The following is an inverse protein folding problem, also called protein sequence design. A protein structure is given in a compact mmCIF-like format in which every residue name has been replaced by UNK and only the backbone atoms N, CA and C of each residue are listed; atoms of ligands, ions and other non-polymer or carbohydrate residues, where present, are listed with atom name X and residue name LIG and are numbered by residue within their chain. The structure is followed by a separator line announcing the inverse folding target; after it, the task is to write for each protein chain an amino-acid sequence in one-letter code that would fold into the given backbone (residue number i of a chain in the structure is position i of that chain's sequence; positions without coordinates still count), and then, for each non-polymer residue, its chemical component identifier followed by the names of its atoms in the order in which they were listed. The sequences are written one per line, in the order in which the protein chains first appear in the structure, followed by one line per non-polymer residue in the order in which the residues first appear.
data_IF_739622511162
#
_entry.id   IF_739622511162
#
_cell.length_a   1.000
_cell.length_b   1.000
_cell.length_c   1.000
_cell.angle_alpha   90.00
_cell.angle_beta   90.00
_cell.angle_gamma   90.00
#
_symmetry.space_group_name_H-M   'P 1'
#
loop_
_entity.id
_entity.type
_entity.pdbx_description
1 polymer ?
#
# COMPACT_ATOMS: atom_id res chain seq x y z
N UNK A 1 -26.67 -7.95 23.54
CA UNK A 1 -28.05 -8.32 24.07
C UNK A 1 -28.91 -8.62 22.53
N UNK A 2 -29.26 -9.45 22.44
CA UNK A 2 -30.42 -9.94 21.22
C UNK A 2 -31.66 -8.52 21.59
N UNK A 3 -31.89 -8.15 20.79
CA UNK A 3 -33.18 -7.31 20.46
C UNK A 3 -34.77 -7.63 20.83
N UNK A 4 -35.65 -6.98 20.61
CA UNK A 4 -36.66 -7.30 20.86
C UNK A 4 -37.82 -8.27 18.96
N UNK A 5 -36.46 -8.28 18.47
CA UNK A 5 -36.87 -8.77 16.86
C UNK A 5 -36.27 -10.17 16.77
N UNK A 6 -34.82 -10.56 18.03
CA UNK A 6 -34.18 -11.82 18.18
C UNK A 6 -32.83 -11.08 17.08
N UNK A 7 -32.51 -9.75 17.14
CA UNK A 7 -30.94 -9.44 16.36
C UNK A 7 -30.18 -9.12 17.83
N UNK A 8 -28.89 -9.60 16.62
CA UNK A 8 -27.67 -8.96 17.75
C UNK A 8 -26.79 -8.21 16.90
N UNK A 9 -25.67 -7.33 17.42
CA UNK A 9 -24.26 -7.21 17.39
C UNK A 9 -23.57 -7.17 17.88
N UNK A 10 -22.12 -7.77 17.35
CA UNK A 10 -20.89 -7.68 18.12
C UNK A 10 -20.02 -7.40 17.45
N UNK A 11 -19.32 -6.65 18.11
CA UNK A 11 -17.79 -6.33 17.68
C UNK A 11 -16.55 -7.49 18.19
N UNK A 12 -15.98 -8.02 16.95
CA UNK A 12 -14.75 -9.20 17.36
C UNK A 12 -13.56 -8.62 16.77
N UNK A 13 -12.16 -8.53 17.19
CA UNK A 13 -11.32 -8.19 16.64
C UNK A 13 -10.39 -9.74 15.92
N UNK A 14 -10.67 -9.32 14.82
CA UNK A 14 -10.30 -10.38 14.05
C UNK A 14 -8.47 -10.64 13.98
N UNK A 15 -8.32 -11.66 13.38
CA UNK A 15 -6.57 -11.58 12.83
C UNK A 15 -6.64 -12.28 11.78
N UNK A 16 -5.20 -12.01 11.58
CA UNK A 16 -4.81 -11.92 9.68
C UNK A 16 -4.82 -13.60 9.37
N UNK A 17 -5.69 -13.46 8.22
CA UNK A 17 -6.19 -14.71 7.26
C UNK A 17 -7.60 -15.36 7.79
N UNK A 18 -7.96 -16.76 7.94
CA UNK A 18 -9.10 -17.38 8.12
C UNK A 18 -9.32 -17.34 9.63
N UNK A 19 -10.82 -16.65 9.90
CA UNK A 19 -11.53 -16.39 11.15
C UNK A 19 -12.71 -17.36 11.33
N UNK A 20 -12.77 -18.61 12.25
CA UNK A 20 -13.59 -18.88 12.06
C UNK A 20 -14.36 -18.39 13.77
N UNK A 21 -15.59 -18.24 13.36
CA UNK A 21 -16.49 -17.87 13.86
C UNK A 21 -17.40 -18.80 14.29
N UNK A 22 -17.64 -19.39 15.67
CA UNK A 22 -18.45 -20.09 16.02
C UNK A 22 -19.59 -19.81 16.74
N UNK A 23 -21.35 -19.87 16.69
CA UNK A 23 -22.23 -19.22 17.15
C UNK A 23 -23.35 -20.25 17.44
N UNK A 24 -23.24 -20.13 18.87
CA UNK A 24 -24.20 -21.28 19.48
C UNK A 24 -25.37 -20.70 19.90
N UNK A 25 -26.66 -20.98 19.58
CA UNK A 25 -27.91 -20.35 19.80
C UNK A 25 -28.29 -21.47 20.77
N UNK A 26 -28.89 -21.12 21.94
CA UNK A 26 -29.63 -21.89 22.94
C UNK A 26 -31.01 -21.27 23.58
N UNK A 27 -32.46 -22.08 23.08
CA UNK A 27 -33.46 -21.80 23.38
C UNK A 27 -33.58 -21.47 25.17
N UNK A 28 -34.94 -21.19 25.50
CA UNK A 28 -35.29 -21.54 26.80
C UNK A 28 -35.78 -23.15 26.88
N UNK A 29 -36.02 -23.72 26.34
CA UNK A 29 -36.32 -25.40 26.66
C UNK A 29 -34.89 -25.86 26.52
N UNK A 30 -33.59 -25.08 26.55
CA UNK A 30 -32.39 -25.93 26.24
C UNK A 30 -31.95 -26.56 24.54
N UNK A 31 -32.79 -26.29 23.83
CA UNK A 31 -32.95 -26.60 22.18
C UNK A 31 -31.54 -25.81 21.66
N UNK A 32 -30.47 -26.71 21.63
CA UNK A 32 -29.05 -25.77 20.95
C UNK A 32 -29.20 -26.14 19.45
N UNK A 33 -29.00 -25.05 18.88
CA UNK A 33 -28.62 -24.39 17.19
C UNK A 33 -27.13 -24.09 16.93
N UNK A 34 -25.71 -24.72 16.22
CA UNK A 34 -24.54 -24.46 16.05
C UNK A 34 -24.59 -23.93 14.78
N UNK A 35 -24.26 -23.07 14.32
CA UNK A 35 -23.80 -22.08 13.06
C UNK A 35 -22.21 -21.10 12.69
N UNK A 36 -21.20 -21.99 12.05
CA UNK A 36 -19.74 -21.69 11.93
C UNK A 36 -19.92 -20.85 10.65
N UNK A 37 -19.04 -19.31 10.45
CA UNK A 37 -19.10 -18.55 9.80
C UNK A 37 -17.25 -18.31 9.63
N UNK A 38 -17.09 -18.92 8.37
CA UNK A 38 -15.68 -18.58 7.90
C UNK A 38 -15.48 -17.06 7.29
N UNK A 39 -14.15 -15.87 8.02
CA UNK A 39 -13.99 -14.32 7.85
C UNK A 39 -12.77 -14.51 7.52
N UNK A 40 -12.47 -14.11 6.13
CA UNK A 40 -11.13 -14.24 5.75
C UNK A 40 -11.14 -12.76 6.01
N UNK A 41 -10.19 -12.36 7.10
CA UNK A 41 -9.59 -11.04 7.36
C UNK A 41 -8.51 -10.33 6.57
N UNK A 42 -8.05 -9.22 5.63
CA UNK A 42 -6.61 -8.97 5.44
C UNK A 42 -6.91 -7.93 5.82
N UNK A 43 -5.38 -8.25 6.54
CA UNK A 43 -5.16 -6.94 7.09
C UNK A 43 -4.45 -5.72 5.92
N UNK A 44 -4.85 -4.61 6.14
CA UNK A 44 -4.59 -3.55 5.33
C UNK A 44 -3.24 -2.54 5.96
N UNK A 45 -2.77 -2.08 4.84
CA UNK A 45 -1.96 -0.98 5.19
C UNK A 45 -1.87 0.74 4.43
N UNK A 46 -2.40 1.25 4.95
CA UNK A 46 -2.78 3.19 4.26
C UNK A 46 -1.45 3.75 4.42
N UNK A 47 -1.22 4.29 3.73
CA UNK A 47 -0.38 5.67 3.65
C UNK A 47 -0.93 6.61 2.75
N UNK A 48 -0.69 8.10 3.20
CA UNK A 48 -1.43 9.26 3.07
C UNK A 48 -0.51 10.16 3.06
N UNK A 49 0.27 10.53 1.69
CA UNK A 49 1.34 11.35 1.79
C UNK A 49 0.42 12.76 0.88
N UNK A 50 0.92 14.18 1.43
CA UNK A 50 0.25 14.69 0.86
C UNK A 50 1.31 15.98 0.44
N UNK A 51 1.22 16.22 -1.26
CA UNK A 51 2.33 17.35 -2.25
C UNK A 51 2.90 18.52 -1.00
N UNK A 52 4.12 18.48 -0.89
CA UNK A 52 4.72 20.37 -0.38
C UNK A 52 4.45 19.61 1.44
N UNK A 53 4.32 18.45 1.95
CA UNK A 53 4.38 18.15 3.29
C UNK A 53 5.15 17.33 3.88
N UNK A 54 6.20 17.31 5.07
CA UNK A 54 6.93 16.55 5.12
C UNK A 54 6.44 15.38 6.35
N UNK A 55 5.11 15.66 6.61
CA UNK A 55 4.22 14.53 7.49
C UNK A 55 3.25 13.86 6.52
N UNK A 56 3.97 12.41 6.40
CA UNK A 56 2.88 11.10 6.03
C UNK A 56 2.27 10.44 7.13
N UNK A 57 1.57 10.02 6.57
CA UNK A 57 0.63 8.97 7.56
C UNK A 57 0.98 7.48 7.57
N UNK A 58 0.75 6.85 8.43
CA UNK A 58 1.08 5.50 8.05
C UNK A 58 -0.19 4.30 8.91
N UNK A 59 -1.46 4.35 8.68
CA UNK A 59 -2.59 3.96 9.21
C UNK A 59 -2.93 4.95 10.28
N UNK A 60 -2.81 5.87 10.06
CA UNK A 60 -3.63 7.16 10.73
C UNK A 60 -2.72 7.74 11.74
N UNK A 61 -1.53 6.92 11.72
CA UNK A 61 -0.25 7.42 12.24
C UNK A 61 0.68 8.36 11.80
N UNK A 62 1.50 9.41 12.13
CA UNK A 62 1.97 10.72 11.36
C UNK A 62 3.28 10.02 11.35
N UNK A 63 4.09 10.05 10.73
CA UNK A 63 5.94 9.89 9.95
C UNK A 63 6.07 10.94 9.84
N UNK A 64 6.87 10.89 10.18
CA UNK A 64 8.05 12.72 9.19
C UNK A 64 9.19 11.84 8.58
N UNK A 65 8.90 12.45 7.09
CA UNK A 65 9.84 12.37 5.78
C UNK A 65 11.06 13.08 5.72
N UNK A 66 12.22 12.96 5.29
CA UNK A 66 13.17 14.31 5.47
C UNK A 66 13.30 14.87 3.68
N UNK A 67 12.15 14.12 2.91
CA UNK A 67 12.23 14.89 1.50
C UNK A 67 10.80 14.63 1.07
N UNK A 68 10.85 16.09 0.95
CA UNK A 68 9.08 15.95 0.39
C UNK A 68 8.84 15.22 -0.48
N UNK A 69 7.43 14.75 -0.52
CA UNK A 69 6.34 14.33 -2.27
C UNK A 69 6.93 15.71 -3.48
N UNK A 70 7.06 15.12 -4.30
CA UNK A 70 7.31 16.68 -5.31
C UNK A 70 6.51 16.12 -6.67
N UNK A 71 5.78 16.66 -7.19
CA UNK A 71 5.23 16.67 -8.98
C UNK A 71 6.15 16.85 -9.91
N UNK A 72 6.57 16.15 -10.39
CA UNK A 72 7.30 16.41 -11.58
C UNK A 72 6.86 15.50 -12.90
N UNK A 73 6.79 16.29 -14.25
CA UNK A 73 6.00 15.28 -15.23
C UNK A 73 5.20 15.10 -15.35
N UNK A 74 3.94 15.96 -13.99
CA UNK A 74 2.43 15.23 -13.71
C UNK A 74 2.15 14.07 -13.32
N UNK A 75 3.70 13.66 -12.77
CA UNK A 75 3.77 12.22 -11.42
C UNK A 75 3.98 13.03 -10.37
N UNK A 76 3.54 11.87 -9.13
CA UNK A 76 4.18 12.03 -7.84
C UNK A 76 5.64 11.60 -7.36
N UNK A 77 6.20 12.07 -6.89
CA UNK A 77 7.91 11.20 -7.02
C UNK A 77 7.97 11.11 -5.22
N UNK A 78 8.65 10.11 -5.02
CA UNK A 78 8.79 10.78 -3.39
C UNK A 78 10.02 9.61 -3.24
N UNK A 79 10.76 9.38 -1.99
CA UNK A 79 11.87 8.81 -2.10
C UNK A 79 11.18 7.37 -1.64
N UNK A 80 11.12 6.46 -2.35
CA UNK A 80 10.23 5.52 -2.54
C UNK A 80 10.39 4.35 -1.24
N UNK A 81 11.77 4.64 -0.34
CA UNK A 81 11.62 3.75 0.76
C UNK A 81 10.43 4.15 2.05
N UNK A 82 10.49 5.46 1.88
CA UNK A 82 8.84 5.67 2.81
C UNK A 82 7.68 5.57 2.36
N UNK A 83 7.82 4.90 1.55
CA UNK A 83 6.90 4.17 1.07
C UNK A 83 6.57 2.61 0.76
N UNK A 84 7.47 2.03 0.25
CA UNK A 84 7.70 0.55 0.05
C UNK A 84 7.95 -0.34 1.68
N UNK A 85 9.07 0.60 2.54
CA UNK A 85 9.23 -0.48 3.44
C UNK A 85 8.19 -0.43 5.03
N UNK A 86 7.29 0.42 5.23
CA UNK A 86 5.96 0.20 5.81
C UNK A 86 5.11 -0.64 5.43
N UNK A 87 5.29 -1.29 3.56
CA UNK A 87 4.52 -1.97 2.80
C UNK A 87 5.00 -3.88 3.32
N UNK A 88 6.01 -3.78 4.01
CA UNK A 88 7.11 -5.01 4.17
C UNK A 88 7.91 -5.14 3.10
N UNK A 89 8.20 -4.30 2.24
CA UNK A 89 9.29 -4.19 1.06
C UNK A 89 10.38 -3.61 1.23
N UNK A 90 11.27 -4.59 0.48
CA UNK A 90 12.89 -4.31 0.97
C UNK A 90 13.18 -3.55 -0.18
N UNK A 91 14.19 -2.39 -0.24
CA UNK A 91 14.67 -1.83 -0.98
C UNK A 91 16.47 -1.88 -0.96
N UNK A 92 17.15 -2.24 -2.27
CA UNK A 92 18.15 -2.00 -2.30
C UNK A 92 18.59 -1.27 -3.58
N UNK A 93 20.01 -0.42 -3.53
CA UNK A 93 20.64 0.39 -4.14
C UNK A 93 21.98 -0.20 -4.75
N UNK A 94 21.97 0.25 -5.85
CA UNK A 94 23.23 -0.16 -6.70
C UNK A 94 23.93 0.62 -7.33
N UNK A 95 25.14 1.28 -6.75
CA UNK A 95 25.64 2.63 -7.18
C UNK A 95 26.16 2.04 -8.62
N UNK A 96 26.74 1.49 -9.05
CA UNK A 96 27.46 0.94 -9.89
C UNK A 96 26.35 1.41 -11.42
N UNK A 97 25.20 0.80 -11.59
CA UNK A 97 24.20 0.48 -12.48
C UNK A 97 23.22 2.18 -11.78
N UNK A 98 23.12 2.41 -11.43
CA UNK A 98 22.68 3.63 -10.58
C UNK A 98 21.03 2.94 -10.49
N UNK A 99 20.76 2.10 -9.96
CA UNK A 99 19.58 1.57 -9.77
C UNK A 99 18.78 0.59 -8.85
N UNK A 100 17.35 1.22 -8.62
CA UNK A 100 16.48 0.80 -7.19
C UNK A 100 15.89 -0.06 -7.54
N UNK A 101 16.13 -1.14 -6.93
CA UNK A 101 15.90 -2.97 -6.33
C UNK A 101 14.21 -2.50 -5.04
N UNK A 102 13.40 -3.15 -5.25
CA UNK A 102 12.01 -3.27 -4.80
C UNK A 102 11.60 -4.37 -4.52
N UNK A 103 11.49 -5.27 -3.81
CA UNK A 103 11.11 -6.72 -3.81
C UNK A 103 9.92 -6.44 -2.61
N UNK A 104 8.78 -7.25 -2.93
CA UNK A 104 7.68 -7.33 -2.11
C UNK A 104 7.31 -8.94 -2.13
N UNK A 105 7.23 -10.18 -1.66
CA UNK A 105 6.53 -10.69 -1.98
C UNK A 105 7.46 -11.94 -3.29
N UNK A 106 6.40 -12.08 -4.08
CA UNK A 106 6.71 -12.20 -5.70
C UNK A 106 7.24 -11.28 -6.26
N UNK A 107 6.69 -9.68 -5.88
CA UNK A 107 6.86 -8.91 -6.71
C UNK A 107 8.92 -8.08 -7.00
N UNK A 108 8.81 -7.81 -7.89
CA UNK A 108 10.46 -7.01 -7.94
C UNK A 108 10.21 -6.42 -8.87
N UNK A 109 11.01 -4.97 -8.69
CA UNK A 109 11.04 -3.86 -9.55
C UNK A 109 12.31 -2.93 -9.99
N UNK A 110 12.84 -3.27 -10.47
CA UNK A 110 14.10 -2.65 -11.12
C UNK A 110 14.28 -1.32 -11.57
N UNK A 111 14.30 -0.20 -11.63
CA UNK A 111 14.58 1.65 -11.65
C UNK A 111 15.88 1.75 -12.13
N UNK A 112 15.94 2.27 -12.91
CA UNK A 112 17.60 3.24 -13.35
C UNK A 112 17.26 4.23 -13.10
N UNK A 113 18.54 5.48 -12.52
CA UNK A 113 18.13 6.40 -12.77
C UNK A 113 18.01 7.22 -14.57
N UNK A 114 17.40 7.84 -14.48
CA UNK A 114 17.25 8.88 -15.92
C UNK A 114 16.77 7.63 -16.89
N UNK A 115 16.02 6.50 -16.33
CA UNK A 115 15.67 5.57 -17.60
C UNK A 115 14.09 5.81 -17.25
N UNK A 116 13.51 5.56 -18.72
CA UNK A 116 11.91 5.48 -18.71
C UNK A 116 11.28 4.07 -18.89
N UNK A 117 12.10 3.11 -18.72
CA UNK A 117 11.61 1.54 -18.74
C UNK A 117 12.49 1.45 -17.56
N UNK A 118 11.39 0.35 -17.08
CA UNK A 118 11.85 -0.51 -15.51
C UNK A 118 11.87 -1.75 -16.01
N UNK A 119 11.75 -2.70 -14.99
CA UNK A 119 11.69 -4.28 -15.44
C UNK A 119 11.20 -4.36 -13.90
N UNK A 120 10.29 -5.79 -14.57
CA UNK A 120 8.92 -5.65 -13.34
C UNK A 120 9.02 -7.70 -13.51
N UNK A 121 9.11 -8.03 -12.67
CA UNK A 121 9.71 -9.57 -12.78
C UNK A 121 10.50 -10.14 -13.95
N UNK A 122 11.37 -9.02 -14.44
CA UNK A 122 12.22 -10.17 -15.78
C UNK A 122 11.16 -8.96 -16.92
N UNK A 123 10.67 -8.45 -16.75
CA UNK A 123 10.16 -8.25 -18.15
C UNK A 123 9.95 -6.30 -18.10
N UNK A 124 10.34 -5.93 -19.30
CA UNK A 124 11.35 -4.88 -19.26
C UNK A 124 9.64 -3.81 -19.42
N UNK A 125 9.41 -2.84 -18.88
CA UNK A 125 8.36 -2.29 -18.80
C UNK A 125 8.29 -0.28 -18.88
N UNK A 126 7.58 0.10 -19.64
CA UNK A 126 7.69 1.91 -19.37
C UNK A 126 6.72 2.32 -18.32
N UNK A 127 7.43 3.20 -17.59
CA UNK A 127 7.72 3.45 -16.47
C UNK A 127 6.07 4.38 -16.66
N UNK A 128 5.82 5.10 -17.62
CA UNK A 128 4.57 5.74 -18.17
C UNK A 128 4.76 5.99 -19.24
N UNK A 129 3.72 5.02 -19.97
CA UNK A 129 3.04 4.53 -21.65
C UNK A 129 3.01 5.99 -22.19
N UNK A 130 2.55 6.95 -21.55
CA UNK A 130 2.05 8.53 -22.26
C UNK A 130 2.75 9.69 -21.99
N UNK A 131 4.19 9.30 -21.11
CA UNK A 131 4.71 10.53 -20.97
C UNK A 131 6.10 9.29 -20.42
N UNK A 132 7.20 9.67 -21.26
CA UNK A 132 8.88 9.15 -21.39
C UNK A 132 9.56 9.68 -20.60
N UNK A 133 8.98 11.23 -20.34
CA UNK A 133 10.12 12.46 -19.44
C UNK A 133 9.82 11.97 -17.97
N UNK A 134 8.97 10.89 -17.33
CA UNK A 134 8.78 10.39 -16.26
C UNK A 134 9.61 9.27 -15.87
N UNK A 135 10.96 9.73 -15.29
CA UNK A 135 12.15 8.89 -14.95
C UNK A 135 12.76 9.10 -13.41
N UNK A 136 13.15 7.94 -13.29
CA UNK A 136 13.55 8.20 -11.71
C UNK A 136 14.78 9.00 -11.36
N UNK A 137 15.07 9.85 -10.33
CA UNK A 137 16.07 10.99 -10.38
C UNK A 137 16.63 10.79 -8.65
N UNK A 138 17.36 11.42 -8.89
CA UNK A 138 18.19 11.85 -7.67
C UNK A 138 17.81 13.32 -6.80
N UNK A 139 17.57 13.44 -6.14
CA UNK A 139 17.75 14.97 -5.16
C UNK A 139 17.76 14.77 -3.62
N UNK A 140 18.83 15.69 -3.83
CA UNK A 140 19.15 15.94 -2.63
C UNK A 140 20.37 14.43 -1.75
N UNK A 141 20.30 13.61 -2.84
CA UNK A 141 21.16 12.50 -2.36
C UNK A 141 20.05 11.55 -1.36
N UNK A 142 18.68 11.60 -2.11
CA UNK A 142 17.39 10.66 -2.13
C UNK A 142 17.03 10.33 -3.24
N UNK A 143 16.50 9.11 -3.43
CA UNK A 143 16.37 8.43 -4.93
C UNK A 143 14.66 8.68 -5.01
N UNK A 144 14.04 9.49 -6.02
CA UNK A 144 12.88 9.70 -5.87
C UNK A 144 12.46 8.98 -7.31
N UNK A 145 11.06 8.40 -7.05
CA UNK A 145 10.50 6.88 -7.97
C UNK A 145 9.32 7.86 -7.88
N UNK A 146 8.72 7.55 -9.40
CA UNK A 146 7.11 7.56 -9.39
C UNK A 146 5.94 6.96 -8.77
N UNK A 147 5.54 6.93 -7.77
CA UNK A 147 5.03 6.56 -6.59
C UNK A 147 3.61 5.22 -7.06
N UNK A 148 3.04 6.10 -7.98
CA UNK A 148 1.72 5.01 -8.49
C UNK A 148 2.72 3.65 -9.47
N UNK A 149 3.65 4.23 -9.99
CA UNK A 149 3.90 2.78 -10.80
C UNK A 149 4.74 2.15 -9.88
N UNK A 150 5.53 2.42 -9.15
CA UNK A 150 5.82 1.03 -7.68
C UNK A 150 4.87 0.84 -7.09
N UNK A 151 4.28 1.52 -6.58
CA UNK A 151 2.96 0.74 -5.59
C UNK A 151 2.09 -0.42 -6.44
N UNK A 152 1.62 0.38 -7.70
CA UNK A 152 0.97 -0.60 -8.18
C UNK A 152 1.46 -2.35 -9.01
N UNK A 153 2.55 -1.42 -9.24
CA UNK A 153 3.25 -3.00 -9.04
C UNK A 153 4.08 -4.01 -8.07
N UNK A 154 3.69 -3.67 -6.71
CA UNK A 154 4.26 -3.98 -5.64
C UNK A 154 2.11 -4.70 -5.11
N UNK A 155 1.40 -4.85 -6.33
CA UNK A 155 0.29 -4.70 -5.97
C UNK A 155 -0.93 -3.74 -4.50
N UNK A 156 -0.47 -2.43 -4.83
CA UNK A 156 -1.29 -1.66 -4.19
C UNK A 156 -2.21 -0.83 -4.69
N UNK A 157 -3.33 -0.40 -4.04
CA UNK A 157 -4.12 0.57 -4.72
C UNK A 157 -3.63 2.15 -4.53
N UNK A 158 -4.09 3.20 -5.82
CA UNK A 158 -3.19 4.19 -5.87
C UNK A 158 -4.18 4.76 -5.87
N UNK A 159 -5.02 6.23 -4.83
CA UNK A 159 -5.78 6.95 -4.81
C UNK A 159 -5.07 8.79 -5.10
N UNK A 160 -5.82 9.32 -5.61
CA UNK A 160 -5.15 10.50 -5.85
C UNK A 160 -6.46 12.17 -5.52
N UNK A 161 -6.13 12.55 -4.65
CA UNK A 161 -7.72 13.96 -4.35
C UNK A 161 -6.80 15.14 -4.83
N UNK A 162 -7.26 15.88 -5.74
CA UNK A 162 -6.71 16.85 -6.88
C UNK A 162 -7.01 18.02 -5.63
N UNK A 163 -8.06 18.42 -4.95
CA UNK A 163 -8.54 19.24 -3.77
C UNK A 163 -7.33 19.55 -3.01
N UNK A 164 -7.08 18.18 -1.99
CA UNK A 164 -5.96 18.65 -1.09
C UNK A 164 -4.46 18.22 -1.57
N UNK A 165 -4.54 17.47 -2.17
CA UNK A 165 -3.13 16.64 -3.53
C UNK A 165 -2.66 15.79 -2.71
N UNK A 166 -3.30 14.76 -2.20
CA UNK A 166 -2.58 13.48 -1.48
C UNK A 166 -3.01 12.06 -2.25
N UNK A 167 -1.93 11.84 -1.92
CA UNK A 167 -2.11 10.31 -2.33
C UNK A 167 -2.26 9.30 -1.31
N UNK A 168 -3.03 8.49 -1.56
CA UNK A 168 -3.38 7.34 -0.90
C UNK A 168 -2.85 5.99 -1.63
N UNK A 169 -1.94 5.49 -0.29
CA UNK A 169 -1.30 4.12 -1.03
C UNK A 169 -2.40 3.16 0.11
N UNK A 170 -3.15 2.25 -0.80
CA UNK A 170 -3.48 0.68 0.06
C UNK A 170 -2.76 -0.55 -0.21
N UNK A 171 -2.35 -1.30 0.83
CA UNK A 171 -1.86 -2.18 0.27
C UNK A 171 -2.77 -3.86 1.33
N UNK A 172 -2.82 -4.55 0.82
CA UNK A 172 -3.03 -5.42 -0.53
C UNK A 172 -4.01 -4.60 -1.36
N UNK A 173 -4.32 -4.28 -2.67
CA UNK A 173 -5.59 -4.18 -3.08
C UNK A 173 -6.53 -5.20 -3.16
N UNK A 174 -8.04 -4.43 -3.27
CA UNK A 174 -8.67 -5.10 -3.40
C UNK A 174 -8.71 -6.84 -4.43
#
# INVERSE_FOLDING_TARGET
MVDKNGNFETYLLLKEGENELKFRLIDKLDNEKEETYKVNYIKRTVLKLQIGKKTMYINDSPKEIDVLPIIIEGRTLIPIRWVAEPLGAEVAWDGVERKVTVTLKNAKIELWIGKNIARVNGVDTPIDPDNPKVVPIIINGRTMLPVRFVAENLGCKVDWDPDTKTVTITYPKD
#
